data_IF_650490484803
#
_entry.id   IF_650490484803
#
_cell.length_a   1.000
_cell.length_b   1.000
_cell.length_c   1.000
_cell.angle_alpha   90.00
_cell.angle_beta   90.00
_cell.angle_gamma   90.00
#
_symmetry.space_group_name_H-M   'P 1'
#
loop_
_entity.id
_entity.type
_entity.pdbx_description
1 polymer ?
#
# COMPACT_ATOMS: atom_id res chain seq x y z
N UNK A 1 33.51 -21.64 -3.28
CA UNK A 1 32.75 -20.77 -2.37
C UNK A 1 31.71 -20.76 -2.09
N UNK A 2 31.36 -20.85 -0.90
CA UNK A 2 29.59 -21.20 -0.23
C UNK A 2 29.26 -19.96 -0.75
N UNK A 3 28.49 -19.11 -1.69
CA UNK A 3 27.69 -18.12 -2.28
C UNK A 3 26.86 -17.60 -1.12
N UNK A 4 27.13 -16.93 0.69
CA UNK A 4 26.33 -16.51 1.75
C UNK A 4 25.81 -15.59 1.28
N UNK A 5 24.40 -16.12 0.48
CA UNK A 5 23.52 -15.25 -0.19
C UNK A 5 22.96 -13.96 0.98
N UNK A 6 23.29 -12.82 0.23
CA UNK A 6 23.20 -11.55 1.17
C UNK A 6 21.79 -11.35 1.56
N UNK A 7 21.44 -10.68 2.50
CA UNK A 7 19.74 -10.45 3.78
C UNK A 7 19.79 -8.68 3.33
N UNK A 8 18.52 -8.58 3.10
CA UNK A 8 17.95 -7.29 3.55
C UNK A 8 17.01 -7.67 4.36
N UNK A 9 17.76 -6.40 5.26
CA UNK A 9 16.78 -6.17 6.58
C UNK A 9 15.78 -4.82 6.74
N UNK A 10 15.04 -4.55 7.29
CA UNK A 10 14.10 -3.52 7.69
C UNK A 10 14.79 -3.33 8.93
N UNK A 11 15.15 -1.72 9.74
CA UNK A 11 15.40 -1.62 10.43
C UNK A 11 14.67 -0.12 11.37
N UNK A 12 14.18 0.31 10.42
CA UNK A 12 13.06 1.28 11.06
C UNK A 12 11.77 1.87 9.81
N UNK A 13 10.62 2.18 10.34
CA UNK A 13 9.66 2.43 9.49
C UNK A 13 8.69 3.14 9.72
N UNK A 14 8.54 4.05 8.88
CA UNK A 14 6.97 5.18 9.97
C UNK A 14 6.36 5.53 8.49
N UNK A 15 4.72 5.83 9.18
CA UNK A 15 3.99 6.27 7.64
C UNK A 15 3.45 7.79 8.27
N UNK A 16 3.11 8.49 7.57
CA UNK A 16 1.67 9.79 7.91
C UNK A 16 0.68 9.26 8.20
N UNK A 17 -0.18 9.75 8.87
CA UNK A 17 -1.47 9.68 9.01
C UNK A 17 -2.00 9.30 7.48
N UNK A 18 -3.44 8.20 7.46
CA UNK A 18 -4.22 8.59 6.13
C UNK A 18 -4.92 9.08 6.10
N UNK A 19 -5.05 9.86 5.42
CA UNK A 19 -6.02 11.00 5.38
C UNK A 19 -7.54 10.52 4.00
N UNK A 20 -8.79 11.26 4.15
CA UNK A 20 -9.69 10.95 3.22
C UNK A 20 -9.59 11.72 1.99
N UNK A 21 -10.19 11.03 1.27
CA UNK A 21 -10.18 12.10 -0.28
C UNK A 21 -10.82 13.70 0.30
N UNK A 22 -10.23 14.68 -0.04
CA UNK A 22 -10.33 16.01 0.13
C UNK A 22 -10.86 16.16 1.66
N UNK A 23 -10.36 15.33 2.38
CA UNK A 23 -10.04 15.33 4.13
C UNK A 23 -8.32 16.07 4.51
N UNK A 24 -8.09 15.90 5.71
CA UNK A 24 -7.45 16.34 6.36
C UNK A 24 -5.78 16.94 5.74
N UNK A 25 -5.29 15.57 5.03
CA UNK A 25 -4.10 15.58 4.02
C UNK A 25 -4.82 16.40 2.64
N UNK A 26 -5.23 16.79 1.92
CA UNK A 26 -6.10 16.88 0.74
C UNK A 26 -4.65 18.29 0.72
N UNK A 27 -4.40 19.18 1.11
CA UNK A 27 -3.90 20.32 1.17
C UNK A 27 -2.29 20.15 1.42
N UNK A 28 -2.09 19.33 1.42
CA UNK A 28 -0.29 19.03 1.36
C UNK A 28 0.29 18.70 0.13
N UNK A 29 1.30 18.71 -0.42
CA UNK A 29 1.54 18.75 -1.60
C UNK A 29 1.87 17.06 -1.49
N UNK A 30 1.81 16.23 -2.78
CA UNK A 30 2.43 14.77 -2.76
C UNK A 30 3.59 14.70 -2.96
N UNK A 31 4.36 15.41 -3.23
CA UNK A 31 6.16 15.85 -3.21
C UNK A 31 6.65 15.53 -1.98
N UNK A 32 5.89 16.87 -1.18
CA UNK A 32 5.96 17.15 0.37
C UNK A 32 5.65 16.26 1.62
N UNK A 33 4.06 15.76 0.85
CA UNK A 33 3.84 14.03 1.64
C UNK A 33 4.76 13.61 1.88
N UNK A 34 5.72 12.91 0.76
CA UNK A 34 6.48 12.01 0.64
C UNK A 34 7.57 12.16 1.41
N UNK A 35 8.06 13.47 1.13
CA UNK A 35 9.15 14.04 2.32
C UNK A 35 9.23 13.62 3.83
N UNK A 36 7.76 13.70 4.16
CA UNK A 36 7.72 13.90 5.89
C UNK A 36 8.15 12.50 6.58
N UNK A 37 8.08 11.07 5.84
CA UNK A 37 8.29 9.78 6.54
C UNK A 37 10.17 9.78 6.33
N UNK A 38 10.55 10.26 5.22
CA UNK A 38 11.89 10.58 5.11
C UNK A 38 12.62 11.33 6.38
N UNK A 39 12.16 12.18 6.52
CA UNK A 39 12.69 13.80 7.48
C UNK A 39 12.54 12.52 8.79
N UNK A 40 11.28 12.11 9.24
CA UNK A 40 10.97 11.50 10.23
C UNK A 40 12.09 10.51 10.41
N UNK A 41 12.35 9.42 10.06
CA UNK A 41 13.79 8.26 10.10
C UNK A 41 14.85 9.35 10.05
N UNK A 42 15.12 10.39 9.97
CA UNK A 42 16.69 10.94 9.67
C UNK A 42 16.36 11.87 11.24
N UNK A 43 15.12 12.21 11.43
CA UNK A 43 15.07 12.71 12.54
C UNK A 43 15.55 11.56 14.07
N UNK A 44 14.93 10.49 13.78
CA UNK A 44 15.11 9.32 14.36
C UNK A 44 16.39 8.42 14.85
N UNK A 45 17.16 8.68 13.53
CA UNK A 45 18.67 8.27 13.13
C UNK A 45 19.19 9.32 13.00
N UNK A 46 19.67 10.38 14.08
CA UNK A 46 20.55 11.51 13.96
C UNK A 46 21.91 11.28 13.52
N UNK A 47 22.45 9.87 14.03
CA UNK A 47 23.68 9.25 14.18
C UNK A 47 24.14 8.72 12.99
N UNK A 48 23.49 8.66 11.73
CA UNK A 48 23.61 7.72 10.86
C UNK A 48 24.44 8.47 9.68
N UNK A 49 25.24 7.94 9.03
CA UNK A 49 25.92 8.82 7.89
C UNK A 49 25.00 8.62 6.25
N UNK A 50 23.62 9.76 6.17
CA UNK A 50 23.10 9.57 5.42
C UNK A 50 23.44 10.07 3.68
N UNK A 51 24.62 10.36 3.82
CA UNK A 51 25.63 10.44 2.77
C UNK A 51 25.61 9.43 1.96
N UNK A 52 26.24 8.14 2.95
CA UNK A 52 26.24 6.74 2.25
C UNK A 52 25.19 5.84 2.13
N UNK A 53 23.45 6.52 1.89
CA UNK A 53 22.36 6.38 1.13
C UNK A 53 22.66 5.68 0.09
N UNK A 54 22.22 4.33 -0.83
CA UNK A 54 22.76 4.23 -2.06
C UNK A 54 21.73 4.92 -2.57
N UNK A 55 20.50 4.76 -2.59
CA UNK A 55 19.23 4.90 -3.33
C UNK A 55 17.93 5.14 -2.64
N UNK A 56 16.92 6.12 -2.68
CA UNK A 56 15.43 5.86 -2.73
C UNK A 56 14.89 5.41 -3.03
N UNK A 57 13.69 4.39 -3.01
CA UNK A 57 13.06 3.78 -3.68
C UNK A 57 11.12 3.94 -3.37
N UNK A 58 10.58 4.94 -4.07
CA UNK A 58 9.06 5.28 -3.74
C UNK A 58 7.88 4.53 -4.28
N UNK A 59 7.20 3.91 -4.26
CA UNK A 59 5.95 3.19 -4.93
C UNK A 59 5.28 5.02 -4.97
N UNK A 60 4.37 5.04 -6.18
CA UNK A 60 3.35 5.91 -6.69
C UNK A 60 2.73 5.55 -7.82
N UNK A 61 1.82 5.25 -7.79
CA UNK A 61 0.41 4.85 -8.96
C UNK A 61 0.43 5.90 -10.08
N UNK A 62 0.30 7.56 -9.73
CA UNK A 62 -0.68 8.46 -10.22
C UNK A 62 0.90 8.64 -11.28
N UNK A 63 1.84 10.01 -10.70
CA UNK A 63 2.42 10.50 -11.97
C UNK A 63 2.21 11.51 -12.30
N UNK A 64 0.95 11.96 -12.53
CA UNK A 64 0.41 12.76 -13.31
C UNK A 64 0.68 14.27 -12.49
N UNK A 65 0.67 14.47 -11.57
CA UNK A 65 0.45 15.77 -10.77
C UNK A 65 1.85 16.33 -10.19
N UNK A 66 1.57 16.55 -9.46
CA UNK A 66 3.04 16.98 -8.32
C UNK A 66 4.07 15.62 -7.89
N UNK A 67 3.15 14.42 -8.24
CA UNK A 67 4.01 13.31 -8.11
C UNK A 67 4.86 12.99 -9.07
N UNK A 68 5.03 13.84 -10.29
CA UNK A 68 5.62 13.81 -11.83
C UNK A 68 6.76 14.11 -11.37
N UNK A 69 8.22 13.85 -12.51
CA UNK A 69 9.06 13.66 -12.57
C UNK A 69 10.03 12.92 -11.65
N UNK A 70 10.06 11.60 -11.32
CA UNK A 70 10.44 11.10 -10.35
C UNK A 70 10.20 11.76 -8.75
N UNK A 71 9.21 11.26 -8.17
CA UNK A 71 8.79 11.71 -6.83
C UNK A 71 9.63 11.30 -5.94
N UNK A 72 10.43 10.14 -5.86
CA UNK A 72 11.11 9.78 -5.26
C UNK A 72 12.47 10.51 -4.65
N UNK A 73 12.74 10.53 -6.11
CA UNK A 73 14.06 12.05 -6.23
C UNK A 73 13.96 13.41 -5.61
N UNK A 74 12.52 13.65 -6.12
CA UNK A 74 12.26 15.21 -5.38
C UNK A 74 11.86 14.95 -3.64
N UNK A 75 10.93 13.63 -3.65
CA UNK A 75 10.78 13.90 -1.83
C UNK A 75 12.25 13.58 -1.06
N UNK A 76 12.87 12.93 -1.49
CA UNK A 76 14.36 12.96 -0.91
C UNK A 76 15.57 14.38 -0.97
N UNK A 77 14.96 15.11 -2.11
CA UNK A 77 15.96 16.67 -2.06
C UNK A 77 14.55 17.26 -1.24
N UNK A 78 13.43 16.93 -0.83
CA UNK A 78 12.76 18.10 -0.15
C UNK A 78 12.82 17.65 1.19
N UNK A 79 13.34 16.47 1.73
CA UNK A 79 13.11 15.84 3.32
C UNK A 79 14.80 16.28 3.55
N UNK A 80 15.86 16.67 2.41
CA UNK A 80 17.41 17.51 2.92
C UNK A 80 18.42 16.22 2.89
N UNK A 81 18.39 15.01 2.41
CA UNK A 81 19.33 13.97 1.88
C UNK A 81 20.16 15.07 0.74
N UNK A 82 21.42 14.24 0.72
CA UNK A 82 22.36 14.74 -0.14
C UNK A 82 22.25 14.94 -1.40
N UNK A 83 22.06 15.67 -2.63
CA UNK A 83 22.14 15.90 -4.16
C UNK A 83 22.56 14.45 -4.85
N UNK A 84 23.66 13.84 -4.08
CA UNK A 84 24.36 12.80 -4.30
C UNK A 84 23.39 11.67 -4.39
N UNK A 85 22.57 11.29 -3.78
CA UNK A 85 21.80 10.41 -3.44
C UNK A 85 20.40 10.05 -4.59
N UNK A 86 20.23 9.32 -5.38
CA UNK A 86 19.60 8.72 -6.59
C UNK A 86 17.82 8.73 -6.00
N UNK A 87 17.01 8.67 -6.80
CA UNK A 87 15.62 8.25 -6.29
C UNK A 87 15.24 7.37 -7.65
N UNK A 88 14.40 5.96 -7.14
CA UNK A 88 14.09 6.18 -8.09
C UNK A 88 12.12 5.58 -8.00
N UNK A 89 11.61 6.13 -8.78
CA UNK A 89 9.69 5.79 -8.64
C UNK A 89 9.09 4.51 -9.17
N UNK A 90 8.51 3.51 -8.47
CA UNK A 90 8.35 2.59 -9.53
C UNK A 90 6.43 2.50 -9.29
N UNK A 91 6.07 2.33 -10.11
CA UNK A 91 4.43 2.02 -10.73
C UNK A 91 3.88 0.34 -10.35
N UNK A 92 3.65 0.10 -9.34
CA UNK A 92 2.45 -1.30 -10.06
C UNK A 92 1.32 -1.13 -9.25
N UNK A 93 0.63 0.21 -9.63
CA UNK A 93 -0.37 0.57 -9.17
C UNK A 93 -0.62 0.66 -7.26
N UNK A 94 -1.42 -0.60 -7.00
CA UNK A 94 -1.77 -0.43 -5.76
C UNK A 94 -0.87 -1.23 -4.66
N UNK A 95 0.30 -1.97 -5.58
CA UNK A 95 1.44 -2.55 -5.01
C UNK A 95 3.06 -2.11 -5.16
N UNK A 96 2.40 -0.82 -5.83
CA UNK A 96 4.15 0.20 -5.64
C UNK A 96 4.34 0.48 -4.50
N UNK A 97 4.30 0.60 -3.61
CA UNK A 97 5.04 0.48 -2.45
C UNK A 97 5.64 -0.63 -2.10
N UNK A 98 5.18 -1.65 -2.04
CA UNK A 98 5.33 -3.28 -1.87
C UNK A 98 6.80 -3.68 -2.87
N UNK A 99 5.94 -3.25 -3.88
CA UNK A 99 7.32 -3.58 -5.24
C UNK A 99 8.36 -2.67 -5.11
N UNK A 100 8.29 -1.03 -4.21
CA UNK A 100 9.66 -0.67 -4.04
C UNK A 100 10.14 -1.16 -3.10
N UNK A 101 10.19 -1.78 -2.25
CA UNK A 101 10.38 -2.78 -1.20
C UNK A 101 10.69 -3.85 -1.43
N UNK A 102 10.10 -4.31 -2.22
CA UNK A 102 10.90 -5.64 -2.42
C UNK A 102 12.01 -5.34 -3.89
N UNK A 103 11.88 -4.12 -4.52
CA UNK A 103 13.35 -4.06 -5.44
C UNK A 103 14.42 -3.54 -4.99
N UNK A 104 14.02 -2.77 -3.51
CA UNK A 104 15.23 -2.29 -2.90
C UNK A 104 15.84 -3.53 -2.22
N UNK A 105 15.61 -4.58 -1.16
CA UNK A 105 15.82 -5.78 -0.96
C UNK A 105 16.14 -6.71 -2.34
N UNK A 106 15.97 -6.38 -3.53
CA UNK A 106 16.50 -7.34 -4.61
C UNK A 106 17.68 -7.11 -4.65
N UNK A 107 18.28 -5.35 -4.74
CA UNK A 107 19.31 -4.76 -4.98
C UNK A 107 20.33 -4.77 -3.85
N UNK A 108 19.96 -4.66 -2.78
CA UNK A 108 20.94 -5.27 -1.46
C UNK A 108 21.04 -7.04 -1.81
N UNK A 109 20.26 -7.68 -1.92
CA UNK A 109 20.97 -9.44 -2.09
C UNK A 109 21.37 -9.23 -3.01
N UNK A 110 21.37 -8.95 -4.33
CA UNK A 110 22.44 -8.83 -5.33
C UNK A 110 23.55 -8.20 -5.27
N UNK A 111 23.97 -7.60 -4.20
CA UNK A 111 25.39 -6.24 -3.93
C UNK A 111 25.34 -5.65 -4.57
N UNK A 112 24.02 -4.71 -5.09
CA UNK A 112 24.55 -3.59 -5.96
C UNK A 112 24.52 -2.53 -5.35
N UNK A 113 23.50 -2.89 -4.05
CA UNK A 113 23.48 -1.46 -2.93
C UNK A 113 23.77 -2.60 -1.69
N UNK A 114 24.17 -1.27 -0.75
CA UNK A 114 24.25 -1.71 0.60
C UNK A 114 23.09 -1.04 1.55
N UNK A 115 22.58 0.16 1.34
CA UNK A 115 21.55 0.71 2.75
C UNK A 115 20.97 1.75 1.56
N UNK A 116 19.36 1.93 1.64
CA UNK A 116 18.41 2.23 0.92
C UNK A 116 17.37 3.16 1.98
N UNK A 117 16.16 3.71 1.58
CA UNK A 117 14.91 4.11 1.61
C UNK A 117 14.07 3.58 0.53
N UNK A 118 13.38 2.90 1.23
CA UNK A 118 11.92 1.92 0.46
C UNK A 118 10.87 2.95 0.87
N UNK A 119 9.32 2.91 0.51
CA UNK A 119 8.28 3.32 1.06
C UNK A 119 7.20 3.65 -0.57
N UNK A 120 6.36 4.50 0.03
CA UNK A 120 5.71 5.18 -1.19
C UNK A 120 4.48 6.00 -0.60
N UNK A 121 4.04 6.80 -1.79
CA UNK A 121 3.52 8.27 -1.90
C UNK A 121 1.99 7.86 -2.84
N UNK A 122 1.12 8.67 -2.28
CA UNK A 122 -0.29 8.41 -2.44
C UNK A 122 -1.27 9.75 -2.41
N UNK A 123 -1.69 10.78 -3.20
CA UNK A 123 -2.71 11.85 -2.96
C UNK A 123 -3.70 12.15 -3.95
N UNK A 124 -4.39 10.70 -3.12
CA UNK A 124 -5.65 10.93 -4.35
C UNK A 124 -6.42 12.02 -4.54
N UNK A 125 -6.47 12.96 -3.25
CA UNK A 125 -7.16 14.28 -3.67
C UNK A 125 -6.48 15.30 -4.42
N UNK A 126 -5.50 14.97 -4.98
CA UNK A 126 -4.85 16.00 -5.51
C UNK A 126 -3.94 15.59 -6.88
N UNK A 127 -4.73 14.01 -7.12
CA UNK A 127 -4.65 13.90 -8.73
C UNK A 127 -5.18 14.88 -9.55
N UNK A 128 -4.94 15.53 -10.73
CA UNK A 128 -5.12 16.49 -11.82
C UNK A 128 -6.06 15.93 -12.52
N UNK A 129 -6.89 17.17 -13.12
CA UNK A 129 -7.44 16.74 -14.35
C UNK A 129 -6.73 16.62 -15.03
N UNK A 130 -6.37 15.86 -16.60
CA UNK A 130 -5.71 16.20 -17.87
C UNK A 130 -6.78 15.48 -19.26
N UNK A 131 -6.55 16.22 -20.03
CA UNK A 131 -6.72 16.54 -21.38
C UNK A 131 -5.78 15.43 -22.44
N UNK A 132 -6.11 15.25 -23.58
CA UNK A 132 -4.77 15.15 -24.64
C UNK A 132 -5.28 16.21 -25.37
N UNK A 133 -3.80 16.08 -26.21
CA UNK A 133 -3.64 16.83 -27.14
C UNK A 133 -4.60 16.73 -28.24
N UNK A 134 -4.91 18.09 -29.07
CA UNK A 134 -5.89 17.85 -29.81
C UNK A 134 -5.25 16.74 -31.25
N UNK A 135 -6.12 15.92 -31.89
CA UNK A 135 -5.49 14.70 -33.05
C UNK A 135 -5.76 15.61 -34.32
N UNK A 136 -6.53 16.63 -34.45
CA UNK A 136 -6.72 17.09 -35.61
C UNK A 136 -6.57 18.73 -35.35
N UNK A 137 -6.52 19.69 -36.79
CA UNK A 137 -6.62 21.09 -36.80
C UNK A 137 -7.87 21.30 -36.51
N UNK A 138 -7.99 22.31 -36.18
CA UNK A 138 -9.13 23.24 -35.32
C UNK A 138 -10.26 22.07 -34.86
N UNK A 139 -9.54 21.18 -33.86
CA UNK A 139 -10.93 20.10 -33.10
C UNK A 139 -11.20 21.24 -32.20
N UNK A 140 -13.07 21.02 -32.17
CA UNK A 140 -13.79 21.95 -31.37
C UNK A 140 -14.46 21.39 -30.22
N UNK A 141 -13.88 20.01 -29.54
CA UNK A 141 -13.87 19.24 -28.69
C UNK A 141 -12.68 18.82 -27.84
N UNK A 142 -12.81 18.79 -26.65
CA UNK A 142 -11.70 18.00 -25.78
C UNK A 142 -12.33 17.12 -24.76
N UNK A 143 -11.96 15.75 -24.34
CA UNK A 143 -12.39 15.31 -22.92
C UNK A 143 -11.94 15.79 -22.17
N UNK A 144 -11.54 15.69 -20.91
CA UNK A 144 -11.17 15.60 -19.85
C UNK A 144 -11.51 14.78 -18.68
N UNK A 145 -10.05 14.23 -17.82
CA UNK A 145 -10.44 13.03 -17.47
C UNK A 145 -9.33 13.55 -16.37
N UNK A 146 -9.96 12.75 -14.83
CA UNK A 146 -10.30 12.67 -13.74
C UNK A 146 -8.73 11.35 -13.46
N UNK A 147 -7.53 11.95 -12.55
CA UNK A 147 -6.83 10.78 -12.90
C UNK A 147 -6.58 10.23 -11.27
N UNK A 148 -7.36 10.55 -10.51
CA UNK A 148 -7.97 10.29 -9.14
C UNK A 148 -8.05 8.41 -9.18
N UNK A 149 -9.03 7.89 -9.51
CA UNK A 149 -9.03 6.32 -9.95
C UNK A 149 -9.88 6.55 -11.19
N UNK A 150 -9.63 4.92 -11.74
CA UNK A 150 -10.21 4.08 -13.21
C UNK A 150 -8.91 4.89 -14.08
N UNK A 151 -10.01 4.37 -15.49
CA UNK A 151 -9.46 4.52 -16.56
C UNK A 151 -9.50 5.91 -17.00
N UNK A 152 -8.49 5.95 -18.11
CA UNK A 152 -8.43 7.42 -18.69
C UNK A 152 -7.33 6.91 -20.39
N UNK A 153 -7.92 7.63 -21.04
CA UNK A 153 -7.04 7.62 -22.72
C UNK A 153 -6.91 5.94 -23.31
N UNK A 154 -8.09 5.58 -22.97
CA UNK A 154 -8.27 4.24 -22.99
C UNK A 154 -8.04 3.14 -23.98
N UNK A 155 -6.71 2.41 -24.12
CA UNK A 155 -6.57 1.66 -25.72
C UNK A 155 -7.58 1.08 -26.42
N UNK A 156 -7.91 0.99 -27.13
CA UNK A 156 -9.13 -0.16 -28.04
C UNK A 156 -9.01 -1.52 -27.92
N UNK A 157 -7.82 -1.39 -28.36
CA UNK A 157 -7.23 -3.31 -28.27
C UNK A 157 -7.36 -3.65 -26.82
N UNK A 158 -6.90 -3.07 -25.89
CA UNK A 158 -7.08 -3.03 -24.81
C UNK A 158 -8.64 -3.85 -24.13
N UNK A 159 -9.05 -2.57 -24.43
CA UNK A 159 -10.94 -2.72 -24.30
C UNK A 159 -11.49 -3.97 -24.87
N UNK A 160 -11.23 -4.11 -26.54
CA UNK A 160 -11.52 -5.37 -27.22
C UNK A 160 -11.53 -6.56 -26.39
N UNK A 161 -10.19 -7.00 -25.93
CA UNK A 161 -9.41 -8.16 -25.80
C UNK A 161 -9.98 -8.06 -24.50
N UNK A 162 -9.36 -7.43 -23.08
CA UNK A 162 -9.64 -7.84 -21.57
C UNK A 162 -10.45 -6.65 -20.57
N UNK A 163 -11.57 -6.00 -21.77
CA UNK A 163 -12.32 -4.97 -20.86
C UNK A 163 -11.81 -3.83 -19.97
N UNK A 164 -12.51 -2.76 -19.69
CA UNK A 164 -11.82 -1.69 -18.81
C UNK A 164 -13.07 -1.43 -17.76
N UNK A 165 -13.36 -2.46 -16.99
CA UNK A 165 -14.05 -2.81 -15.84
C UNK A 165 -13.70 -1.71 -14.74
N UNK A 166 -14.27 -1.05 -13.79
CA UNK A 166 -14.23 -0.62 -12.67
C UNK A 166 -13.54 -1.03 -11.51
N UNK A 167 -12.99 -0.45 -10.95
CA UNK A 167 -12.33 -1.00 -9.82
C UNK A 167 -13.39 -1.75 -8.93
N UNK A 168 -14.34 -1.03 -8.75
CA UNK A 168 -15.58 -1.75 -8.45
C UNK A 168 -16.67 -3.00 -9.38
N UNK A 169 -16.66 -3.04 -10.32
CA UNK A 169 -16.98 -3.70 -11.18
C UNK A 169 -16.10 -5.45 -11.35
N UNK A 170 -15.32 -5.22 -11.20
CA UNK A 170 -13.80 -6.21 -10.93
C UNK A 170 -14.26 -7.05 -9.17
N UNK A 171 -14.53 -6.20 -8.72
CA UNK A 171 -15.21 -7.09 -7.41
C UNK A 171 -15.93 -7.48 -7.31
N UNK A 172 -17.11 -6.91 -7.75
CA UNK A 172 -18.66 -7.66 -8.36
C UNK A 172 -18.33 -8.64 -9.53
N UNK A 173 -17.18 -8.60 -10.07
CA UNK A 173 -16.88 -9.90 -11.04
C UNK A 173 -16.96 -11.12 -9.79
N UNK A 174 -15.61 -10.91 -8.65
CA UNK A 174 -14.94 -11.53 -8.17
C UNK A 174 -16.41 -12.18 -6.78
N UNK A 175 -16.91 -11.10 -6.52
CA UNK A 175 -18.11 -11.95 -5.92
C UNK A 175 -19.07 -12.66 -6.45
N UNK A 176 -19.23 -12.50 -7.64
CA UNK A 176 -19.97 -13.33 -8.52
C UNK A 176 -19.71 -14.77 -8.77
N UNK A 177 -18.28 -14.38 -9.31
CA UNK A 177 -17.46 -15.98 -9.97
C UNK A 177 -17.32 -16.48 -8.91
N UNK A 178 -16.71 -16.23 -7.30
CA UNK A 178 -16.45 -16.75 -6.61
C UNK A 178 -17.43 -16.93 -4.96
N UNK A 179 -18.88 -16.59 -5.87
CA UNK A 179 -19.64 -16.81 -4.82
C UNK A 179 -19.82 -16.23 -3.26
N UNK A 180 -19.34 -15.20 -3.42
CA UNK A 180 -19.41 -14.29 -1.65
C UNK A 180 -20.42 -13.27 -2.13
N UNK A 181 -21.50 -13.94 -0.80
CA UNK A 181 -22.35 -13.11 -0.49
C UNK A 181 -22.28 -11.96 0.09
N UNK A 182 -23.15 -10.76 -0.03
CA UNK A 182 -23.34 -9.54 0.11
C UNK A 182 -23.10 -9.55 1.75
N UNK A 183 -23.86 -10.61 2.58
CA UNK A 183 -23.91 -10.24 3.77
C UNK A 183 -22.15 -10.91 4.74
N UNK A 184 -21.66 -11.45 3.76
CA UNK A 184 -20.12 -12.25 4.26
C UNK A 184 -18.99 -10.97 4.16
N UNK A 185 -19.33 -10.13 2.51
CA UNK A 185 -18.89 -8.79 2.71
C UNK A 185 -19.01 -7.80 3.93
N UNK A 186 -19.88 -7.44 4.16
CA UNK A 186 -20.22 -6.95 5.57
C UNK A 186 -20.21 -7.09 6.90
N UNK A 187 -20.13 -8.73 6.68
CA UNK A 187 -19.34 -8.63 8.35
C UNK A 187 -17.96 -8.59 8.40
N UNK A 188 -17.07 -8.73 6.83
CA UNK A 188 -15.99 -8.63 7.27
C UNK A 188 -15.77 -7.58 7.04
N UNK A 189 -15.86 -6.45 6.42
CA UNK A 189 -16.25 -4.89 6.52
C UNK A 189 -16.24 -4.31 8.19
N UNK A 190 -17.60 -5.06 8.45
CA UNK A 190 -17.44 -4.04 10.13
C UNK A 190 -16.18 -4.70 10.71
N UNK A 191 -16.25 -6.23 10.71
CA UNK A 191 -14.76 -6.73 11.22
C UNK A 191 -13.35 -5.68 11.18
N UNK A 192 -13.30 -5.25 10.13
CA UNK A 192 -11.82 -4.37 9.72
C UNK A 192 -11.93 -3.27 10.50
N UNK A 193 -13.62 -2.63 10.74
CA UNK A 193 -13.33 -1.62 11.81
C UNK A 193 -13.81 -1.89 12.59
N UNK A 194 -14.13 -2.65 13.79
CA UNK A 194 -13.53 -3.06 14.61
C UNK A 194 -12.12 -3.26 15.07
N UNK A 195 -11.51 -3.63 14.80
CA UNK A 195 -10.42 -4.33 14.52
C UNK A 195 -9.10 -2.96 14.40
N UNK A 196 -9.72 -1.90 13.73
CA UNK A 196 -9.31 -1.06 13.57
C UNK A 196 -9.04 0.04 14.53
N UNK A 197 -10.56 0.11 15.14
CA UNK A 197 -11.28 0.76 16.41
C UNK A 197 -10.04 0.38 17.54
N UNK A 198 -10.19 -1.12 18.24
CA UNK A 198 -9.22 -1.35 19.04
C UNK A 198 -8.04 -1.01 18.79
N UNK A 199 -7.36 -1.57 18.05
CA UNK A 199 -5.84 -1.01 17.60
C UNK A 199 -5.41 0.55 17.59
N UNK A 200 -6.54 1.41 17.33
CA UNK A 200 -6.41 3.09 17.00
C UNK A 200 -6.71 2.95 18.60
N UNK A 201 -7.13 2.55 20.01
CA UNK A 201 -7.83 2.67 21.31
C UNK A 201 -6.83 2.31 21.78
N UNK A 202 -5.99 0.89 21.68
CA UNK A 202 -4.82 0.72 22.30
C UNK A 202 -3.36 1.07 21.89
N UNK A 203 -3.42 2.16 21.23
CA UNK A 203 -2.08 3.44 20.65
C UNK A 203 -1.57 2.02 19.57
N UNK A 204 -2.01 0.99 19.44
CA UNK A 204 -0.63 0.26 18.22
C UNK A 204 -0.20 1.00 17.27
N UNK A 205 -0.58 1.80 16.98
CA UNK A 205 -0.40 2.87 15.48
C UNK A 205 0.51 4.01 16.22
N UNK A 206 0.72 4.12 17.21
CA UNK A 206 1.60 5.62 17.88
C UNK A 206 2.60 5.73 17.28
N UNK A 207 3.77 4.14 17.11
CA UNK A 207 4.71 3.95 16.80
C UNK A 207 5.57 4.06 15.42
N UNK A 208 4.23 4.03 14.75
CA UNK A 208 4.11 4.12 12.66
C UNK A 208 3.74 5.46 12.55
N UNK A 209 3.28 6.06 13.16
CA UNK A 209 1.91 7.48 12.65
C UNK A 209 3.00 8.52 13.01
N UNK A 210 3.65 9.80 12.37
CA UNK A 210 4.44 10.56 12.09
C UNK A 210 3.40 12.06 11.86
N UNK A 211 3.57 12.50 12.99
CA UNK A 211 2.39 13.82 12.75
C UNK A 211 2.40 14.79 11.63
N UNK A 212 1.80 15.24 10.95
CA UNK A 212 1.80 15.90 9.58
C UNK A 212 1.29 17.47 10.29
N UNK A 213 2.17 18.84 10.19
CA UNK A 213 1.81 20.05 10.47
C UNK A 213 0.96 20.25 9.11
N UNK A 214 0.30 20.79 8.70
CA UNK A 214 -0.54 21.48 7.70
C UNK A 214 -1.85 22.51 8.12
N UNK A 215 -2.38 22.76 7.63
CA UNK A 215 -3.43 24.23 7.71
C UNK A 215 -4.86 23.95 6.99
N UNK A 216 -5.47 24.31 8.17
CA UNK A 216 -6.76 23.89 7.63
C UNK A 216 -7.64 24.87 6.71
N UNK A 217 -9.30 24.48 6.78
CA UNK A 217 -9.42 25.50 5.51
C UNK A 217 -9.83 26.88 5.68
N UNK A 218 -9.67 27.11 6.76
CA UNK A 218 -9.48 28.84 7.17
C UNK A 218 -7.95 29.22 7.19
N UNK A 219 -6.76 28.59 7.16
CA UNK A 219 -5.79 28.91 7.19
C UNK A 219 -5.05 28.69 8.55
N UNK A 220 -5.77 27.96 9.18
CA UNK A 220 -5.33 28.00 10.42
C UNK A 220 -3.99 26.45 10.70
N UNK A 221 -2.58 26.74 11.33
CA UNK A 221 -2.30 25.78 11.70
C UNK A 221 -2.77 23.96 12.27
N UNK A 222 -2.75 23.47 11.81
CA UNK A 222 -3.29 22.18 12.89
C UNK A 222 -2.16 21.02 12.15
N UNK A 223 -2.38 20.28 13.11
CA UNK A 223 -1.33 18.98 13.18
C UNK A 223 -2.17 17.79 13.12
N UNK A 224 -1.68 16.99 12.05
CA UNK A 224 -2.73 15.70 12.27
C UNK A 224 -1.85 14.26 12.81
N UNK A 225 -2.43 13.63 13.90
CA UNK A 225 -1.66 12.45 14.50
C UNK A 225 -2.49 11.28 13.98
N UNK A 226 -3.43 10.81 13.44
CA UNK A 226 -4.47 10.07 12.91
C UNK A 226 -4.69 10.01 11.83
N UNK A 227 -5.30 8.28 11.80
CA UNK A 227 -5.86 7.79 10.59
C UNK A 227 -7.32 8.41 10.51
N UNK A 228 -7.60 9.22 9.58
CA UNK A 228 -9.05 10.19 9.38
C UNK A 228 -10.38 9.10 8.85
N UNK A 229 -9.97 7.87 8.43
CA UNK A 229 -10.97 6.88 7.91
C UNK A 229 -11.50 5.80 8.08
N UNK A 230 -11.03 5.70 9.79
CA UNK A 230 -11.91 4.65 10.78
C UNK A 230 -13.02 5.10 10.93
N UNK A 231 -14.48 4.19 11.20
CA UNK A 231 -15.34 4.56 11.81
C UNK A 231 -15.98 3.67 12.58
N UNK A 232 -15.60 3.47 13.87
CA UNK A 232 -15.73 2.12 14.71
C UNK A 232 -16.88 2.16 15.09
N UNK A 233 -17.84 2.83 15.18
CA UNK A 233 -19.18 3.23 15.59
C UNK A 233 -20.29 2.39 14.16
N UNK A 234 -19.53 1.89 13.33
CA UNK A 234 -20.19 1.27 12.55
C UNK A 234 -21.19 -0.15 12.77
N UNK A 235 -22.55 -0.49 12.44
CA UNK A 235 -23.16 -1.61 12.92
C UNK A 235 -23.21 -2.45 11.93
N UNK A 236 -23.60 -3.44 11.78
CA UNK A 236 -23.76 -4.47 10.35
C UNK A 236 -25.27 -4.06 9.95
N UNK A 237 -26.46 -3.26 10.84
CA UNK A 237 -27.43 -2.66 10.02
C UNK A 237 -26.88 -1.42 9.09
N UNK A 238 -25.77 -0.50 9.64
CA UNK A 238 -25.39 0.49 8.78
C UNK A 238 -25.11 0.44 7.39
N UNK A 239 -24.38 -1.41 7.43
CA UNK A 239 -23.92 -1.84 6.18
C UNK A 239 -25.13 -1.97 5.13
N UNK A 240 -25.80 -3.16 5.92
CA UNK A 240 -26.56 -3.36 5.38
C UNK A 240 -27.85 -2.31 4.34
N UNK A 241 -27.48 -1.29 5.06
CA UNK A 241 -29.06 -0.10 4.39
C UNK A 241 -28.06 0.25 3.12
N UNK A 242 -26.51 -0.02 3.02
CA UNK A 242 -25.96 0.70 1.61
C UNK A 242 -25.95 0.23 0.37
N UNK A 243 -26.54 1.26 -0.53
CA UNK A 243 -26.35 0.82 -1.69
C UNK A 243 -25.89 0.10 -2.97
N UNK A 244 -26.19 -0.75 -3.71
CA UNK A 244 -25.29 -0.96 -4.33
C UNK A 244 -24.95 -0.81 -5.71
N UNK A 245 -24.18 1.12 -6.12
CA UNK A 245 -24.33 1.73 -6.97
C UNK A 245 -23.57 1.09 -8.03
N UNK A 246 -22.70 0.21 -8.21
CA UNK A 246 -22.29 -0.53 -9.13
C UNK A 246 -22.52 -1.10 -10.36
N UNK A 247 -23.64 -1.95 -9.80
CA UNK A 247 -24.27 -3.45 -10.40
C UNK A 247 -25.56 -3.54 -9.80
N UNK A 248 -26.48 -3.55 -10.57
CA UNK A 248 -28.17 -4.16 -10.08
C UNK A 248 -28.19 -5.37 -10.51
N UNK A 249 -28.19 -6.37 -9.79
CA UNK A 249 -28.44 -6.56 -8.19
C UNK A 249 -26.95 -6.46 -8.36
N UNK A 250 -26.53 -5.87 -7.12
CA UNK A 250 -24.77 -6.24 -6.66
C UNK A 250 -24.77 -6.15 -5.45
N UNK A 251 -23.57 -6.58 -4.97
CA UNK A 251 -23.27 -6.68 -3.85
C UNK A 251 -21.90 -5.71 -3.17
N UNK A 252 -21.58 -4.88 -3.90
CA UNK A 252 -20.29 -3.70 -3.46
C UNK A 252 -20.96 -2.76 -3.09
N UNK A 253 -20.58 -2.23 -2.24
CA UNK A 253 -20.76 -0.81 -1.32
C UNK A 253 -20.07 -0.10 -1.01
N UNK A 254 -19.92 1.10 -0.17
CA UNK A 254 -19.12 2.53 -0.01
C UNK A 254 -18.66 1.61 1.83
N UNK A 255 -19.17 0.95 2.02
CA UNK A 255 -19.20 -0.04 3.83
C UNK A 255 -18.01 -1.29 3.50
N UNK A 256 -18.17 -1.79 2.27
CA UNK A 256 -17.28 -3.00 2.16
C UNK A 256 -16.39 -3.15 1.28
N UNK A 257 -16.09 -1.67 0.70
CA UNK A 257 -14.60 -1.25 -0.01
C UNK A 257 -14.14 -0.92 0.72
N UNK A 258 -12.38 -0.38 0.20
CA UNK A 258 -11.80 0.71 0.47
C UNK A 258 -12.06 2.07 -0.02
N UNK A 259 -11.22 3.21 0.92
CA UNK A 259 -11.58 4.69 0.50
C UNK A 259 -10.85 5.02 -0.18
N UNK A 260 -10.93 6.22 -1.27
CA UNK A 260 -9.62 7.19 -1.91
C UNK A 260 -9.17 7.82 -1.02
N UNK A 261 -7.65 7.66 -0.18
CA UNK A 261 -6.84 8.50 0.25
C UNK A 261 -5.90 9.01 0.36
N UNK A 262 -5.10 9.24 0.94
CA UNK A 262 -4.06 10.18 0.96
C UNK A 262 -3.11 9.81 2.05
N UNK A 263 -1.81 9.39 1.94
CA UNK A 263 -0.68 9.03 2.59
C UNK A 263 0.68 8.60 2.32
N UNK A 264 1.45 8.52 2.83
CA UNK A 264 3.18 8.19 2.57
C UNK A 264 3.94 7.56 3.68
N UNK A 265 4.87 6.51 3.27
CA UNK A 265 5.47 5.49 4.02
C UNK A 265 6.96 5.58 3.85
N UNK A 266 7.81 5.24 4.39
CA UNK A 266 9.07 4.94 4.63
C UNK A 266 9.70 4.32 5.53
N UNK A 267 10.55 3.26 5.09
CA UNK A 267 11.41 2.63 5.81
C UNK A 267 12.93 2.62 5.26
N UNK A 268 13.68 2.44 6.44
CA UNK A 268 15.32 1.94 6.11
C UNK A 268 15.65 0.25 5.55
N UNK A 269 16.21 0.22 4.97
CA UNK A 269 17.00 -1.32 4.72
C UNK A 269 18.55 -1.30 4.12
N UNK A 270 18.68 -2.01 4.84
CA UNK A 270 20.38 -2.83 4.84
C UNK A 270 20.72 -3.85 4.87
N UNK A 271 21.35 -4.34 4.02
CA UNK A 271 22.89 -4.92 4.11
C UNK A 271 23.60 -5.80 5.41
N UNK A 272 23.85 -6.82 5.61
CA UNK A 272 25.07 -7.22 7.01
C UNK A 272 25.48 -6.01 7.43
N UNK A 273 26.32 -5.86 5.91
CA UNK A 273 27.95 -5.08 6.05
C UNK A 273 27.66 -3.22 6.38
N UNK A 274 25.95 -3.06 5.38
CA UNK A 274 25.93 -1.22 6.51
C UNK A 274 24.77 -1.38 7.36
N UNK A 275 24.40 -2.90 8.26
CA UNK A 275 24.16 -2.78 9.68
C UNK A 275 25.27 -2.53 10.71
N UNK A 276 26.49 -2.93 10.16
CA UNK A 276 27.90 -2.40 11.05
C UNK A 276 28.22 -1.32 10.81
N UNK A 277 28.39 -0.96 10.02
CA UNK A 277 28.99 0.17 9.34
C UNK A 277 27.98 1.59 9.95
N UNK A 278 26.78 1.48 10.15
CA UNK A 278 25.99 2.41 9.95
C UNK A 278 25.22 2.16 11.60
N UNK A 279 25.77 1.11 12.29
CA UNK A 279 25.36 0.52 13.75
C UNK A 279 23.77 0.52 13.74
N UNK A 280 23.03 0.57 12.81
CA UNK A 280 22.04 0.00 12.72
C UNK A 280 21.80 -1.34 13.27
N UNK A 281 20.03 -1.04 13.75
CA UNK A 281 19.84 -2.85 14.64
C UNK A 281 18.36 -2.86 13.62
N UNK A 282 18.89 -4.47 12.96
CA UNK A 282 17.80 -4.88 11.97
C UNK A 282 16.59 -4.95 12.99
N UNK A 283 15.33 -5.01 12.22
CA UNK A 283 14.11 -5.76 13.33
C UNK A 283 13.60 -6.79 12.41
N UNK A 284 13.42 -6.70 11.00
CA UNK A 284 12.89 -7.69 10.45
C UNK A 284 14.11 -7.77 9.27
N UNK A 285 13.87 -9.58 8.65
CA UNK A 285 14.96 -9.91 7.30
C UNK A 285 13.78 -10.03 6.18
N UNK A 286 13.98 -9.29 5.24
CA UNK A 286 13.19 -9.76 4.16
C UNK A 286 13.32 -11.20 3.23
N UNK A 287 12.34 -11.92 3.26
CA UNK A 287 12.78 -13.49 2.88
C UNK A 287 12.54 -13.47 1.30
N UNK A 288 11.85 -12.84 0.98
CA UNK A 288 11.75 -12.81 -0.32
C UNK A 288 10.34 -12.16 -0.98
N UNK A 289 10.35 -12.31 -2.19
CA UNK A 289 8.58 -11.54 -3.16
C UNK A 289 8.52 -12.18 -4.58
N UNK A 290 7.40 -12.58 -4.43
CA UNK A 290 6.42 -12.72 -5.72
C UNK A 290 5.72 -12.18 -6.13
N UNK A 291 5.37 -12.26 -7.80
CA UNK A 291 4.65 -11.52 -8.41
C UNK A 291 3.60 -12.56 -9.24
N UNK A 292 2.41 -12.79 -9.51
CA UNK A 292 1.79 -13.09 -10.53
C UNK A 292 0.77 -12.50 -11.26
N UNK A 293 0.18 -12.51 -12.34
CA UNK A 293 -0.47 -12.59 -13.16
C UNK A 293 -1.97 -12.79 -13.06
N UNK A 294 -3.40 -12.29 -13.29
CA UNK A 294 -4.42 -13.11 -13.50
C UNK A 294 -5.34 -12.19 -14.55
N UNK A 295 -6.23 -12.72 -14.95
CA UNK A 295 -7.61 -12.00 -15.94
C UNK A 295 -7.94 -10.61 -15.32
N UNK A 296 -7.75 -9.44 -16.27
CA UNK A 296 -8.01 -8.20 -15.42
C UNK A 296 -9.50 -7.89 -14.67
N UNK A 297 -10.15 -8.79 -15.36
CA UNK A 297 -11.52 -8.37 -14.86
C UNK A 297 -11.66 -8.75 -13.52
N UNK A 298 -11.12 -9.96 -13.10
CA UNK A 298 -10.80 -10.53 -11.86
C UNK A 298 -9.81 -10.32 -10.82
N UNK A 299 -8.93 -8.67 -11.47
CA UNK A 299 -8.02 -8.73 -10.12
C UNK A 299 -7.36 -9.11 -9.34
N UNK A 300 -8.76 -9.05 -8.46
CA UNK A 300 -9.15 -9.13 -7.15
C UNK A 300 -8.24 -10.50 -6.44
N UNK A 301 -7.90 -11.34 -7.27
CA UNK A 301 -7.69 -12.79 -6.64
C UNK A 301 -6.32 -12.91 -6.82
N UNK A 302 -5.30 -12.00 -7.53
CA UNK A 302 -3.96 -11.66 -7.98
C UNK A 302 -3.45 -11.96 -6.31
N UNK A 303 -3.31 -11.67 -5.61
CA UNK A 303 -2.71 -12.54 -4.11
C UNK A 303 -2.88 -13.89 -3.80
N UNK A 304 -3.81 -14.57 -4.39
CA UNK A 304 -3.30 -16.52 -4.40
C UNK A 304 -2.55 -16.85 -5.16
N UNK A 305 -2.64 -16.63 -6.29
CA UNK A 305 -0.93 -17.39 -6.88
C UNK A 305 0.50 -16.18 -6.79
N UNK A 306 0.13 -15.16 -6.63
CA UNK A 306 1.79 -14.53 -6.09
C UNK A 306 2.02 -15.28 -4.06
N UNK A 307 1.04 -15.50 -3.45
CA UNK A 307 1.26 -15.62 -2.44
C UNK A 307 2.20 -17.75 -2.44
N UNK A 308 1.37 -18.20 -3.06
CA UNK A 308 1.49 -19.65 -3.24
C UNK A 308 2.99 -19.63 -4.17
N UNK A 309 3.01 -19.09 -5.16
CA UNK A 309 4.54 -18.90 -5.47
C UNK A 309 5.68 -18.25 -4.45
N UNK A 310 5.26 -17.52 -4.05
CA UNK A 310 6.20 -17.48 -2.70
C UNK A 310 6.38 -18.03 -1.91
N UNK A 311 5.19 -18.71 -1.66
CA UNK A 311 5.18 -20.14 -0.45
C UNK A 311 6.24 -20.98 -1.13
N UNK A 312 6.00 -21.65 -2.32
CA UNK A 312 6.65 -22.81 -3.04
C UNK A 312 7.99 -22.32 -3.13
N UNK A 313 8.57 -21.07 -3.43
CA UNK A 313 10.16 -20.79 -3.26
C UNK A 313 10.80 -20.87 -1.82
N UNK A 314 9.98 -20.35 -0.56
CA UNK A 314 10.47 -20.37 0.26
C UNK A 314 10.56 -21.49 0.96
N UNK A 315 9.30 -22.87 0.61
CA UNK A 315 9.63 -23.94 1.42
C UNK A 315 8.53 -23.71 2.66
N UNK A 316 7.28 -22.39 2.54
CA UNK A 316 6.95 -22.31 3.55
C UNK A 316 5.68 -22.64 3.23
N UNK A 317 4.56 -22.83 4.41
CA UNK A 317 3.27 -23.03 4.26
C UNK A 317 2.26 -21.45 4.82
N UNK A 318 0.76 -21.51 4.51
CA UNK A 318 0.44 -20.41 5.38
C UNK A 318 0.60 -20.22 7.01
N UNK A 319 0.96 -21.96 7.34
CA UNK A 319 0.83 -21.89 9.02
C UNK A 319 2.58 -21.37 9.64
N UNK A 320 3.39 -21.01 8.79
CA UNK A 320 4.23 -20.44 9.35
C UNK A 320 4.52 -19.33 9.63
N UNK A 321 3.29 -18.54 9.66
CA UNK A 321 2.80 -17.24 9.48
C UNK A 321 2.23 -16.63 10.71
N UNK A 322 2.04 -16.17 11.87
CA UNK A 322 1.95 -15.57 12.85
C UNK A 322 0.63 -13.93 12.39
N UNK A 323 1.50 -13.59 11.35
CA UNK A 323 0.79 -12.40 11.07
C UNK A 323 0.33 -12.45 9.37
N UNK A 324 -1.13 -12.48 8.97
CA UNK A 324 -1.17 -12.31 7.57
C UNK A 324 -1.62 -10.60 7.21
N UNK A 325 -0.81 -9.58 6.37
CA UNK A 325 -1.40 -8.39 5.95
C UNK A 325 -1.98 -8.66 4.61
N UNK A 326 -3.28 -8.91 4.53
CA UNK A 326 -3.91 -8.66 2.89
C UNK A 326 -4.52 -7.50 2.66
N UNK A 327 -4.26 -6.68 1.66
CA UNK A 327 -5.13 -5.28 1.28
C UNK A 327 -6.45 -5.40 1.01
N UNK A 328 -6.98 -4.64 1.83
CA UNK A 328 -8.68 -4.89 1.66
C UNK A 328 -8.79 -3.93 0.59
N UNK A 329 -8.83 -4.32 -0.69
CA UNK A 329 -9.27 -2.92 -2.04
C UNK A 329 -10.91 -3.28 -1.74
N UNK A 330 -11.53 -4.67 -1.58
CA UNK A 330 -12.85 -4.79 -0.93
C UNK A 330 -12.75 -6.14 -0.63
N UNK A 331 -13.90 -5.87 -0.19
CA UNK A 331 -14.45 -7.05 1.36
C UNK A 331 -14.55 -8.60 0.38
N UNK A 332 -15.11 -8.23 -0.57
CA UNK A 332 -15.53 -9.93 -1.91
C UNK A 332 -13.96 -10.38 -2.52
N UNK A 333 -12.95 -9.52 -1.97
CA UNK A 333 -11.76 -10.12 -3.05
C UNK A 333 -11.19 -10.31 -1.51
N UNK A 334 -11.11 -10.08 -1.12
CA UNK A 334 -10.13 -10.48 0.77
C UNK A 334 -10.52 -12.08 0.42
N UNK A 335 -12.20 -12.25 0.80
CA UNK A 335 -12.78 -13.14 0.93
C UNK A 335 -12.57 -14.23 -0.17
N UNK A 336 -12.86 -13.81 -1.19
CA UNK A 336 -12.23 -14.92 -2.39
C UNK A 336 -10.80 -15.39 -1.88
N UNK A 337 -9.91 -14.66 -1.71
CA UNK A 337 -8.39 -14.91 -1.35
C UNK A 337 -8.16 -15.86 -0.52
N UNK A 338 -9.22 -15.30 0.68
CA UNK A 338 -8.66 -16.25 1.91
C UNK A 338 -9.78 -17.74 2.11
N UNK A 339 -10.89 -18.11 0.96
CA UNK A 339 -11.43 -19.35 1.05
C UNK A 339 -10.15 -20.05 -0.10
N UNK A 340 -9.88 -19.32 -1.23
CA UNK A 340 -8.64 -20.21 -2.17
C UNK A 340 -7.67 -20.68 -1.86
N UNK A 341 -6.97 -19.79 -0.53
CA UNK A 341 -5.81 -20.36 0.52
C UNK A 341 -6.13 -21.27 1.77
N UNK A 342 -7.77 -21.15 1.67
CA UNK A 342 -7.93 -21.93 2.78
C UNK A 342 -7.93 -21.52 4.19
N UNK A 343 -7.93 -20.53 4.08
CA UNK A 343 -8.32 -19.82 5.22
C UNK A 343 -9.65 -19.13 5.85
N UNK A 344 -10.02 -19.51 7.37
CA UNK A 344 -11.20 -18.81 7.46
C UNK A 344 -11.50 -17.69 7.28
N UNK A 345 -12.68 -16.98 6.90
CA UNK A 345 -13.19 -15.68 6.21
C UNK A 345 -12.53 -14.77 7.77
N UNK A 346 -13.07 -14.95 9.29
CA UNK A 346 -12.29 -14.66 10.36
C UNK A 346 -11.06 -14.94 10.77
N UNK A 347 -9.99 -15.50 10.21
CA UNK A 347 -8.28 -15.75 10.66
C UNK A 347 -8.02 -14.84 11.16
N UNK A 348 -7.62 -15.30 12.60
CA UNK A 348 -7.39 -13.96 13.54
C UNK A 348 -5.88 -13.76 13.29
N UNK A 349 -5.67 -14.03 12.89
CA UNK A 349 -3.59 -13.71 12.19
C UNK A 349 -4.16 -12.79 10.71
N UNK A 350 -5.14 -12.83 9.94
CA UNK A 350 -5.03 -11.93 9.42
C UNK A 350 -5.68 -10.59 9.46
N UNK A 351 -5.17 -9.30 8.72
CA UNK A 351 -5.61 -8.21 9.22
C UNK A 351 -5.84 -8.16 11.34
N UNK A 352 -5.10 -8.16 11.87
CA UNK A 352 -5.01 -8.15 13.78
C UNK A 352 -5.43 -7.30 14.02
N UNK A 353 -4.69 -5.82 13.18
CA UNK A 353 -5.41 -4.41 13.29
C UNK A 353 -6.16 -3.57 12.42
N UNK A 354 -7.27 -4.27 11.82
CA UNK A 354 -7.84 -3.80 10.64
C UNK A 354 -6.89 -3.34 9.44
N UNK A 355 -7.69 -3.60 8.24
CA UNK A 355 -7.34 -3.01 6.81
C UNK A 355 -7.96 -2.22 6.51
N UNK A 356 -7.75 -2.15 4.86
CA UNK A 356 -7.88 -0.77 4.18
C UNK A 356 -9.52 -0.33 4.03
N UNK A 357 -10.40 -1.23 4.21
CA UNK A 357 -11.55 -1.13 4.33
C UNK A 357 -11.58 -0.15 5.39
N UNK A 358 -11.17 0.11 6.59
CA UNK A 358 -11.11 0.64 7.92
C UNK A 358 -10.08 2.06 7.34
N UNK A 359 -8.77 1.64 7.40
CA UNK A 359 -7.51 2.92 7.46
C UNK A 359 -7.44 3.15 6.25
N UNK A 360 -8.36 3.47 4.81
CA UNK A 360 -7.56 3.24 3.67
C UNK A 360 -6.96 2.87 3.10
N UNK A 361 -6.62 3.23 1.60
CA UNK A 361 -6.10 3.03 0.63
C UNK A 361 -5.27 3.69 -0.11
N UNK A 362 -4.07 4.80 0.40
CA UNK A 362 -3.57 5.59 -0.32
C UNK A 362 -2.21 4.38 -1.82
N UNK A 363 -2.82 4.62 -2.64
CA UNK A 363 -2.50 3.42 -3.90
C UNK A 363 -0.48 2.84 -3.45
N UNK A 364 0.24 3.99 -3.94
CA UNK A 364 1.59 4.08 -3.57
C UNK A 364 1.95 3.96 -2.38
N UNK A 365 0.97 4.24 -1.44
CA UNK A 365 1.82 3.77 -0.02
C UNK A 365 1.60 2.75 0.54
N UNK A 366 0.49 1.80 0.13
CA UNK A 366 -0.47 0.81 0.81
C UNK A 366 0.31 -0.42 1.54
N UNK A 367 1.20 -0.74 0.06
CA UNK A 367 1.92 -1.77 0.18
C UNK A 367 3.32 -1.61 1.29
N UNK A 368 3.77 -0.54 1.50
CA UNK A 368 4.71 -0.44 2.42
C UNK A 368 4.32 -0.57 3.52
N UNK A 369 2.85 0.27 3.90
CA UNK A 369 2.23 0.38 5.09
C UNK A 369 1.92 -1.23 5.07
N UNK A 370 1.69 -1.79 4.75
CA UNK A 370 1.27 -3.47 5.41
C UNK A 370 2.76 -3.92 5.96
N UNK A 371 4.01 -3.77 4.74
CA UNK A 371 4.88 -4.05 5.48
C UNK A 371 5.23 -3.77 7.16
N UNK A 372 5.23 -2.69 7.14
CA UNK A 372 5.25 -1.58 8.26
C UNK A 372 4.64 -1.84 9.19
N UNK A 373 3.16 -2.14 9.08
CA UNK A 373 2.31 -2.72 10.31
C UNK A 373 2.42 -4.33 10.86
N UNK A 374 3.29 -5.19 9.92
CA UNK A 374 2.97 -6.54 9.83
C UNK A 374 3.88 -6.47 10.74
N UNK A 375 5.19 -5.97 10.54
CA UNK A 375 6.15 -5.56 11.75
C UNK A 375 6.08 -4.95 12.73
N UNK A 376 5.22 -4.02 13.03
CA UNK A 376 4.85 -3.75 14.33
C UNK A 376 4.03 -4.71 15.26
N UNK A 377 3.66 -5.21 14.26
CA UNK A 377 2.11 -6.30 15.09
C UNK A 377 3.19 -7.53 15.36
N UNK A 378 4.22 -8.21 14.25
CA UNK A 378 5.10 -8.57 15.08
C UNK A 378 5.71 -8.70 16.41
N UNK A 379 6.25 -7.46 16.46
CA UNK A 379 7.05 -7.27 17.75
C UNK A 379 6.41 -7.19 18.90
N UNK A 380 4.64 -6.64 18.96
CA UNK A 380 3.55 -6.77 19.80
C UNK A 380 3.67 -8.37 20.24
N UNK A 381 3.45 -8.70 19.27
CA UNK A 381 3.03 -10.59 19.80
C UNK A 381 4.17 -11.42 19.84
N UNK A 382 5.38 -10.90 19.51
CA UNK A 382 6.51 -12.18 19.63
C UNK A 382 6.86 -12.70 18.71
N UNK A 383 5.89 -12.39 17.96
CA UNK A 383 5.75 -13.64 16.44
C UNK A 383 6.67 -13.49 15.25
N UNK A 384 7.13 -14.33 15.04
CA UNK A 384 8.25 -14.46 13.99
C UNK A 384 7.93 -14.06 12.69
N UNK A 385 7.02 -14.45 11.73
CA UNK A 385 7.06 -14.59 10.41
C UNK A 385 5.62 -13.91 10.06
N UNK A 386 5.99 -12.58 9.20
CA UNK A 386 4.37 -11.80 8.08
C UNK A 386 4.17 -12.53 6.79
N UNK A 387 3.16 -12.96 6.59
CA UNK A 387 3.15 -12.50 4.88
C UNK A 387 2.27 -10.80 4.52
N UNK A 388 3.02 -10.31 3.79
CA UNK A 388 2.21 -9.21 2.82
C UNK A 388 1.96 -9.66 1.24
N UNK A 389 0.33 -9.26 0.99
CA UNK A 389 -0.43 -9.35 -0.06
C UNK A 389 -0.78 -8.29 -0.63
N UNK A 390 -0.86 -8.13 -1.65
CA UNK A 390 -1.75 -7.22 -2.17
C UNK A 390 -2.37 -7.64 -3.89
N UNK A 391 -3.84 -7.46 -4.17
CA UNK A 391 -4.20 -7.12 -5.59
C UNK A 391 -3.66 -6.17 -5.94
N UNK A 392 -3.44 -6.19 -7.34
CA UNK A 392 -3.05 -4.84 -8.50
C UNK A 392 -4.37 -4.70 -9.45
N UNK A 393 -4.89 -3.40 -9.63
CA UNK A 393 -5.14 -3.13 -11.18
C UNK A 393 -4.82 -3.98 -12.38
N UNK A 394 -5.56 -4.07 -13.01
CA UNK A 394 -4.93 -5.05 -14.42
C UNK A 394 -4.86 -6.10 -14.39
N UNK A 395 -5.34 -6.82 -13.20
CA UNK A 395 -4.71 -8.25 -13.20
C UNK A 395 -3.21 -8.48 -12.46
N UNK A 396 -3.02 -8.22 -11.79
CA UNK A 396 -1.88 -8.86 -10.90
C UNK A 396 -1.93 -9.23 -9.43
N UNK A 397 -1.06 -9.75 -9.06
CA UNK A 397 -1.31 -10.13 -7.17
C UNK A 397 0.51 -9.80 -6.53
N UNK A 398 0.92 -9.50 -5.51
CA UNK A 398 2.21 -9.01 -5.02
C UNK A 398 2.65 -9.93 -3.93
N UNK A 399 3.77 -10.36 -3.56
CA UNK A 399 3.29 -11.38 -1.98
C UNK A 399 4.70 -11.21 -1.79
N UNK A 400 5.12 -10.64 -0.39
CA UNK A 400 6.53 -10.41 0.16
C UNK A 400 6.42 -10.78 1.51
N UNK A 401 7.19 -12.18 2.01
CA UNK A 401 7.72 -12.43 3.47
C UNK A 401 8.70 -11.88 3.86
N UNK A 402 8.50 -11.57 5.47
CA UNK A 402 9.62 -10.90 6.70
C UNK A 402 9.28 -11.66 7.55
N UNK A 403 10.47 -12.03 8.14
CA UNK A 403 10.77 -12.11 9.44
C UNK A 403 11.27 -11.53 10.38
N UNK A 404 10.98 -11.61 11.96
CA UNK A 404 11.58 -10.78 12.72
C UNK A 404 13.11 -11.20 13.19
N UNK A 405 13.52 -10.25 13.08
CA UNK A 405 15.00 -10.89 13.95
C UNK A 405 15.33 -10.23 15.28
#
# INVERSE_FOLDING_TARGET
MSETTAHAFICDAVRTPIGRYGGALARVRTDDLAALPIRALMARHPGLDWAALDEVFLGCANQAGEDNRNVARMSLLLAGLSETIPGTTINRLCASGLDAVGSAARAIRSGEIGFAIAGGVESMSRAPLVMGKAESAFQRSAEIHDTTIGWRFINPLMKAQYGVDSMPETAENVAREFQIARGDQDRFALRSQQRAGQATAAGHFRQEIVPVETRDEKGRPVTIEADEHPRPNTSIDDLARLKTPFRNPGTVTAGNASGVNDGAAAMILASEAALKAQSLQPRARILGMATAGVPPRIMGIGPVPATEKLLARLGLGLGDFDVIEINEAFAAQVLACLRQLGLPDDAAQVNPNGGAIALGHPLGMSGARLVLTALHQLERIGGKRALVTLCVGVGQGVALAVERV
#
